data_IF_897069124125
#
_entry.id   IF_897069124125
#
_cell.length_a   1.000
_cell.length_b   1.000
_cell.length_c   1.000
_cell.angle_alpha   90.00
_cell.angle_beta   90.00
_cell.angle_gamma   90.00
#
_symmetry.space_group_name_H-M   'P 1'
#
loop_
_entity.id
_entity.type
_entity.pdbx_description
1 polymer ?
#
# COMPACT_ATOMS: atom_id res chain seq x y z
N UNK A 1 15.99 10.37 -12.81
CA UNK A 1 15.08 11.73 -12.29
C UNK A 1 13.91 11.34 -11.58
N UNK A 2 12.91 11.15 -12.43
CA UNK A 2 11.25 11.14 -12.08
C UNK A 2 11.26 9.90 -10.92
N UNK A 3 11.76 8.85 -10.93
CA UNK A 3 11.74 7.66 -9.78
C UNK A 3 12.49 8.49 -8.77
N UNK A 4 13.29 9.15 -8.46
CA UNK A 4 14.24 10.00 -6.84
C UNK A 4 13.16 10.85 -6.69
N UNK A 5 12.48 11.46 -7.49
CA UNK A 5 11.25 12.39 -6.86
C UNK A 5 10.05 11.76 -6.86
N UNK A 6 9.27 10.93 -7.17
CA UNK A 6 8.48 9.98 -6.52
C UNK A 6 8.53 9.68 -5.19
N UNK A 7 9.75 8.79 -5.13
CA UNK A 7 10.23 8.05 -4.22
C UNK A 7 10.44 9.38 -2.58
N UNK A 8 11.36 10.68 -2.95
CA UNK A 8 11.50 11.38 -2.31
C UNK A 8 10.03 12.00 -1.79
N UNK A 9 9.14 12.02 -2.13
CA UNK A 9 7.89 12.84 -2.15
C UNK A 9 7.28 11.76 -1.37
N UNK A 10 7.41 10.05 -1.42
CA UNK A 10 6.96 8.92 -0.68
C UNK A 10 7.28 9.18 0.97
N UNK A 11 8.38 9.10 0.48
CA UNK A 11 9.29 9.09 2.18
C UNK A 11 8.74 10.47 2.85
N UNK A 12 8.98 11.90 2.54
CA UNK A 12 8.24 12.61 3.10
C UNK A 12 7.33 12.78 3.58
N UNK A 13 6.40 12.36 3.04
CA UNK A 13 4.96 12.19 2.69
C UNK A 13 4.83 11.20 4.09
N UNK A 14 5.17 10.24 4.09
CA UNK A 14 5.30 8.88 5.13
C UNK A 14 6.09 9.08 6.45
N UNK A 15 6.96 10.07 6.43
CA UNK A 15 7.73 9.84 7.69
C UNK A 15 6.39 11.51 7.99
N UNK A 16 6.23 12.51 7.77
CA UNK A 16 5.17 13.46 7.49
C UNK A 16 4.17 12.99 8.48
N UNK A 17 3.14 11.97 8.07
CA UNK A 17 1.71 11.37 8.21
C UNK A 17 2.04 10.60 9.71
N UNK A 18 3.23 10.07 9.90
CA UNK A 18 3.59 9.09 11.07
C UNK A 18 4.06 10.54 12.23
N UNK A 19 4.45 11.45 11.64
CA UNK A 19 4.83 12.38 13.23
C UNK A 19 4.02 13.05 13.10
N UNK A 20 2.99 13.50 12.28
CA UNK A 20 1.54 13.70 12.42
C UNK A 20 0.36 13.07 13.13
N UNK A 21 0.42 11.73 13.02
CA UNK A 21 -0.02 10.79 13.88
C UNK A 21 0.01 10.44 15.17
N UNK A 22 1.52 9.75 15.09
CA UNK A 22 2.09 9.26 16.07
C UNK A 22 2.86 10.41 17.13
N UNK A 23 3.27 11.48 16.47
CA UNK A 23 4.06 12.35 17.08
C UNK A 23 3.13 13.10 17.93
N UNK A 24 2.09 13.03 18.28
CA UNK A 24 1.07 14.01 18.64
C UNK A 24 0.32 13.17 19.68
N UNK A 25 0.64 11.78 20.05
CA UNK A 25 -0.19 11.05 20.97
C UNK A 25 0.33 11.32 22.76
N UNK A 26 0.91 11.97 22.86
CA UNK A 26 1.66 13.13 24.09
C UNK A 26 0.53 14.39 24.49
N UNK A 27 -0.74 14.46 23.65
CA UNK A 27 -1.80 14.99 24.13
C UNK A 27 -2.40 14.45 24.91
N UNK A 28 -2.63 14.83 25.67
CA UNK A 28 -4.19 14.34 26.78
C UNK A 28 -5.42 14.95 26.08
N UNK A 29 -6.04 13.68 25.63
CA UNK A 29 -7.48 13.87 25.14
C UNK A 29 -8.34 12.51 25.70
N UNK A 30 -9.79 12.69 26.08
CA UNK A 30 -10.41 11.44 26.09
C UNK A 30 -9.94 11.14 27.36
N UNK A 31 -9.51 11.66 28.49
CA UNK A 31 -9.15 10.88 29.81
C UNK A 31 -7.73 10.51 29.77
N UNK A 32 -7.09 10.46 28.54
CA UNK A 32 -5.92 9.31 28.24
C UNK A 32 -4.60 10.13 28.09
N UNK A 33 -3.58 10.01 28.53
CA UNK A 33 -2.34 10.52 28.41
C UNK A 33 -1.39 9.31 27.46
N UNK A 34 -1.24 9.33 26.18
CA UNK A 34 -0.55 8.48 25.56
C UNK A 34 -1.48 6.89 25.36
N UNK A 35 -2.75 7.00 25.89
CA UNK A 35 -3.60 6.10 25.63
C UNK A 35 -3.93 5.00 26.92
N UNK A 36 -3.41 5.69 28.19
CA UNK A 36 -3.34 5.52 29.33
C UNK A 36 -4.37 6.53 30.06
N UNK A 37 -5.54 6.38 30.75
CA UNK A 37 -6.26 6.94 31.92
C UNK A 37 -5.73 7.76 32.68
N UNK A 38 -5.61 9.03 33.06
CA UNK A 38 -5.05 9.82 34.03
C UNK A 38 -5.87 10.67 34.18
N UNK A 39 -6.26 10.68 35.80
CA UNK A 39 -6.39 12.19 36.39
C UNK A 39 -6.12 13.75 36.06
N UNK A 40 -6.59 14.56 35.13
CA UNK A 40 -6.10 15.87 34.91
C UNK A 40 -5.16 16.48 35.59
N UNK A 41 -6.01 16.20 36.61
CA UNK A 41 -4.97 16.90 38.14
C UNK A 41 -3.51 16.68 37.67
N UNK A 42 -3.22 15.08 37.68
CA UNK A 42 -1.78 14.94 37.66
C UNK A 42 -0.99 14.90 36.29
N UNK A 43 -1.55 15.35 35.47
CA UNK A 43 -0.75 16.17 34.10
C UNK A 43 0.36 17.11 34.59
N UNK A 44 0.20 17.78 35.88
CA UNK A 44 1.76 18.88 36.12
C UNK A 44 2.07 17.97 36.87
N UNK A 45 2.24 16.56 37.32
CA UNK A 45 2.85 15.42 38.28
C UNK A 45 4.49 15.09 37.82
N UNK A 46 5.57 15.44 38.47
CA UNK A 46 7.03 15.81 37.55
C UNK A 46 7.27 14.64 37.29
N UNK A 47 6.89 13.33 37.46
CA UNK A 47 7.50 12.12 36.52
C UNK A 47 6.75 12.55 35.20
N UNK A 48 5.64 12.88 34.70
CA UNK A 48 4.67 12.95 33.47
C UNK A 48 5.38 13.96 33.24
N UNK A 49 5.57 15.34 33.40
CA UNK A 49 6.16 16.54 33.03
C UNK A 49 7.86 15.87 32.19
N UNK A 50 8.50 15.28 32.90
CA UNK A 50 10.01 14.64 32.84
C UNK A 50 9.60 13.67 30.86
N UNK A 51 8.70 13.13 31.57
CA UNK A 51 8.14 11.84 30.63
C UNK A 51 8.17 12.56 29.53
N UNK A 52 7.23 13.51 29.32
CA UNK A 52 6.56 14.73 28.10
C UNK A 52 8.10 15.05 27.13
N UNK A 53 8.77 15.56 28.15
CA UNK A 53 9.97 16.42 27.91
C UNK A 53 10.86 15.43 26.92
N UNK A 54 11.19 14.23 27.92
CA UNK A 54 11.93 13.45 26.81
C UNK A 54 11.48 12.75 25.56
N UNK A 55 10.09 11.90 25.61
CA UNK A 55 9.45 11.92 24.38
C UNK A 55 9.23 13.19 23.58
N UNK A 56 9.04 13.90 23.88
CA UNK A 56 9.22 15.48 22.54
C UNK A 56 10.62 15.04 21.63
N UNK A 57 11.44 15.62 22.77
CA UNK A 57 12.82 15.39 22.38
C UNK A 57 13.37 14.14 21.71
N UNK A 58 13.24 13.33 21.92
CA UNK A 58 13.40 11.67 21.33
C UNK A 58 12.50 11.67 20.03
N UNK A 59 11.58 12.04 20.05
CA UNK A 59 10.68 11.64 19.11
C UNK A 59 11.00 12.58 18.02
N UNK A 60 11.06 13.71 17.68
CA UNK A 60 11.62 14.85 17.12
C UNK A 60 13.27 14.22 16.32
N UNK A 61 13.78 14.17 17.13
CA UNK A 61 15.37 13.56 16.89
C UNK A 61 14.95 12.23 16.03
N UNK A 62 14.29 11.10 16.28
CA UNK A 62 13.66 10.23 15.62
C UNK A 62 12.89 9.98 14.01
N UNK A 63 12.21 11.11 14.10
CA UNK A 63 11.81 11.52 12.55
C UNK A 63 12.71 12.19 11.49
N UNK A 64 13.88 13.18 12.07
CA UNK A 64 14.77 13.67 11.96
C UNK A 64 15.61 12.95 11.11
N UNK A 65 15.97 11.91 12.01
CA UNK A 65 17.33 10.70 11.42
C UNK A 65 16.46 9.64 10.69
N UNK A 66 15.56 9.74 10.40
CA UNK A 66 14.59 8.70 9.87
C UNK A 66 14.27 9.40 8.32
N UNK A 67 13.83 10.58 8.46
CA UNK A 67 14.12 11.42 7.34
C UNK A 67 15.08 11.36 6.31
N UNK A 68 16.50 11.88 7.03
CA UNK A 68 17.50 11.97 6.76
C UNK A 68 17.79 10.20 6.35
N UNK A 69 17.58 9.60 7.08
CA UNK A 69 17.96 8.04 6.47
C UNK A 69 17.27 7.56 5.15
N UNK A 70 16.26 8.07 5.08
CA UNK A 70 15.41 7.85 3.36
C UNK A 70 15.35 8.36 2.59
N UNK A 71 16.13 10.16 2.82
CA UNK A 71 16.62 10.67 1.66
C UNK A 71 18.19 10.04 1.33
N UNK A 72 18.55 9.15 2.11
CA UNK A 72 19.65 8.88 1.69
C UNK A 72 19.72 7.30 0.64
N UNK A 73 18.69 7.21 1.49
CA UNK A 73 18.17 5.78 0.57
C UNK A 73 17.70 5.85 -0.87
N UNK A 74 17.00 7.05 -0.73
CA UNK A 74 16.46 7.52 -2.41
C UNK A 74 17.69 7.56 -3.34
N UNK A 75 18.86 8.00 -2.70
CA UNK A 75 19.82 8.21 -3.23
C UNK A 75 20.66 6.97 -4.40
N UNK A 76 20.39 5.73 -3.74
CA UNK A 76 20.69 4.49 -4.49
C UNK A 76 19.48 4.09 -5.90
N UNK A 77 18.62 5.17 -6.25
CA UNK A 77 18.10 5.14 -7.04
C UNK A 77 18.94 5.29 -8.62
N UNK A 78 19.94 5.67 -8.24
CA UNK A 78 21.12 6.14 -9.06
C UNK A 78 21.87 4.56 -9.84
N UNK A 79 21.69 3.17 -8.88
CA UNK A 79 22.31 2.24 -8.90
C UNK A 79 21.23 1.29 -9.43
N UNK A 80 21.73 -0.08 -9.26
CA UNK A 80 20.47 -0.95 -9.73
C UNK A 80 19.20 -1.00 -8.80
N UNK A 81 18.02 -1.20 -9.58
CA UNK A 81 16.83 -0.99 -9.02
C UNK A 81 16.43 -1.46 -7.89
N UNK A 82 17.37 -2.87 -8.04
CA UNK A 82 17.16 -4.13 -7.06
C UNK A 82 17.66 -3.81 -5.73
N UNK A 83 18.97 -2.96 -5.56
CA UNK A 83 19.51 -2.83 -5.27
C UNK A 83 18.87 -1.18 -3.91
N UNK A 84 18.23 -0.51 -4.70
CA UNK A 84 17.81 0.47 -4.09
C UNK A 84 16.10 0.01 -3.64
N UNK A 85 15.53 -0.56 -4.10
CA UNK A 85 14.28 -1.63 -3.67
C UNK A 85 14.63 -2.09 -2.52
N UNK A 86 15.42 -3.15 -2.47
CA UNK A 86 15.79 -3.90 -1.19
C UNK A 86 15.84 -2.95 -0.05
N UNK A 87 16.64 -1.88 -0.11
CA UNK A 87 17.33 -1.08 0.94
C UNK A 87 15.79 -0.27 1.24
N UNK A 88 15.35 0.28 0.91
CA UNK A 88 14.31 1.38 1.17
C UNK A 88 13.20 0.33 1.38
N UNK A 89 13.26 -0.59 0.67
CA UNK A 89 12.14 -1.74 1.88
C UNK A 89 12.41 -2.22 3.39
N UNK A 90 13.69 -2.75 3.50
CA UNK A 90 14.32 -3.04 4.27
C UNK A 90 14.28 -1.27 5.65
N UNK A 91 14.75 -0.42 5.09
CA UNK A 91 14.37 0.86 5.61
C UNK A 91 12.55 1.47 6.15
N UNK A 92 12.42 1.27 5.41
CA UNK A 92 10.92 1.35 5.73
C UNK A 92 9.91 0.56 6.22
N UNK A 93 10.48 -0.79 6.51
CA UNK A 93 10.03 -1.54 7.33
C UNK A 93 10.70 -1.31 9.11
N UNK A 94 11.63 -1.21 9.11
CA UNK A 94 12.07 -0.60 9.97
C UNK A 94 11.92 0.29 10.71
N UNK A 95 11.06 1.69 10.20
CA UNK A 95 10.87 2.80 10.37
C UNK A 95 9.47 2.50 10.87
N UNK A 96 8.53 1.86 10.27
CA UNK A 96 7.41 1.02 10.90
C UNK A 96 7.16 0.30 12.02
N UNK A 97 8.19 -0.50 12.06
CA UNK A 97 8.27 -1.36 13.30
C UNK A 97 8.74 -0.67 14.30
N UNK A 98 9.96 0.51 14.23
CA UNK A 98 10.50 1.52 15.63
C UNK A 98 9.16 2.16 16.12
N UNK A 99 8.66 2.94 14.62
CA UNK A 99 7.54 4.05 15.48
C UNK A 99 6.52 3.12 16.44
N UNK A 100 5.93 2.11 15.72
CA UNK A 100 4.84 1.02 16.72
C UNK A 100 5.85 0.36 17.78
N UNK A 101 7.01 0.07 18.30
CA UNK A 101 7.86 -0.27 19.47
C UNK A 101 7.92 0.89 20.43
N UNK A 102 8.65 2.76 19.69
CA UNK A 102 8.29 3.93 20.59
C UNK A 102 6.73 3.69 21.49
N UNK A 103 5.94 3.58 20.27
CA UNK A 103 4.40 3.84 21.09
C UNK A 103 4.31 3.02 22.61
N UNK A 104 4.38 1.88 21.86
CA UNK A 104 4.18 1.16 23.25
C UNK A 104 5.22 1.32 24.28
N UNK A 105 6.34 1.72 24.17
CA UNK A 105 7.34 1.96 25.13
C UNK A 105 6.85 2.88 25.97
N UNK A 106 6.74 4.23 25.48
CA UNK A 106 6.15 5.23 25.98
C UNK A 106 4.68 4.88 26.61
N UNK A 107 3.63 4.25 25.94
CA UNK A 107 2.27 3.80 26.88
C UNK A 107 2.87 2.86 28.38
N UNK A 108 4.09 2.00 28.16
CA UNK A 108 3.75 1.17 29.27
C UNK A 108 4.60 1.75 30.34
N UNK A 109 5.82 3.13 29.86
CA UNK A 109 5.97 4.06 31.07
C UNK A 109 5.15 4.80 31.72
N UNK A 110 4.20 5.14 30.76
CA UNK A 110 2.83 6.26 31.61
C UNK A 110 2.21 5.14 32.06
N UNK A 111 1.90 4.26 32.37
CA UNK A 111 1.22 3.30 32.74
C UNK A 111 1.55 2.47 34.14
N UNK A 112 2.87 2.76 34.10
CA UNK A 112 3.88 2.23 35.16
C UNK A 112 3.77 3.53 35.94
N UNK A 113 3.95 4.73 36.00
CA UNK A 113 4.24 6.23 36.65
C UNK A 113 2.49 6.07 37.29
N UNK A 114 1.27 5.69 36.39
CA UNK A 114 -0.06 5.53 36.99
C UNK A 114 0.39 4.43 38.35
N UNK A 115 0.43 3.04 38.00
CA UNK A 115 0.60 2.19 38.98
C UNK A 115 1.52 2.71 39.97
N UNK A 116 2.48 3.22 39.97
CA UNK A 116 3.48 3.82 41.12
C UNK A 116 2.72 4.59 41.89
N UNK A 117 2.05 5.44 41.50
CA UNK A 117 1.16 7.03 42.31
C UNK A 117 0.31 6.38 42.56
N UNK A 118 -0.58 5.01 42.41
CA UNK A 118 -1.79 4.66 42.93
C UNK A 118 -3.34 5.21 42.52
N UNK A 119 -2.38 5.81 41.08
CA UNK A 119 -3.97 6.58 40.29
C UNK A 119 -5.16 5.19 39.63
N UNK A 120 -5.24 4.49 40.23
CA UNK A 120 -5.63 3.19 40.03
C UNK A 120 -7.43 3.28 40.21
N UNK A 121 -8.34 4.28 39.50
CA UNK A 121 -9.84 3.95 40.15
C UNK A 121 -10.11 2.63 40.32
N UNK A 122 -10.15 1.91 41.42
CA UNK A 122 -10.67 0.55 42.40
C UNK A 122 -12.09 0.25 41.56
N UNK A 123 -12.53 1.86 41.28
CA UNK A 123 -14.34 1.31 41.21
C UNK A 123 -14.74 0.54 39.99
N UNK A 124 -13.89 -0.05 39.17
CA UNK A 124 -14.17 -0.06 37.60
C UNK A 124 -13.57 -1.83 37.27
N UNK A 125 -13.06 -2.36 38.25
CA UNK A 125 -12.54 -3.85 37.32
C UNK A 125 -13.43 -4.46 36.50
N UNK A 126 -14.51 -4.46 37.05
CA UNK A 126 -15.81 -5.20 36.80
C UNK A 126 -16.84 -4.46 35.64
N UNK A 127 -16.60 -3.76 35.45
CA UNK A 127 -17.30 -3.19 33.74
C UNK A 127 -17.78 -3.85 33.05
N UNK A 128 -19.01 -4.85 33.01
CA UNK A 128 -19.64 -5.47 31.75
C UNK A 128 -19.69 -3.95 31.14
N UNK A 129 -19.47 -4.24 29.84
CA UNK A 129 -19.83 -3.02 28.58
C UNK A 129 -21.09 -2.85 28.96
N UNK A 130 -20.90 -1.45 29.19
CA UNK A 130 -22.01 -0.26 29.33
C UNK A 130 -22.25 -0.19 28.06
N UNK A 131 -23.97 -0.76 27.82
CA UNK A 131 -24.19 -0.67 26.40
C UNK A 131 -25.83 0.59 26.56
N UNK A 132 -25.22 1.40 25.47
CA UNK A 132 -26.20 2.50 25.10
C UNK A 132 -27.48 2.32 24.16
N UNK A 133 -28.42 1.39 24.40
CA UNK A 133 -29.04 0.69 23.48
C UNK A 133 -29.94 1.76 22.54
N UNK A 134 -30.15 2.64 23.05
CA UNK A 134 -30.99 4.52 22.40
C UNK A 134 -29.76 4.76 21.37
N UNK A 135 -28.95 4.71 21.69
CA UNK A 135 -27.74 5.48 21.15
C UNK A 135 -27.55 4.47 19.39
N UNK A 136 -27.99 3.66 19.72
CA UNK A 136 -27.88 2.36 18.88
C UNK A 136 -28.65 2.34 17.79
N UNK A 137 -29.85 2.47 17.93
CA UNK A 137 -31.48 2.23 16.78
C UNK A 137 -31.00 3.83 15.92
N UNK A 138 -30.73 4.87 16.94
CA UNK A 138 -30.65 6.02 15.82
C UNK A 138 -29.69 6.40 15.14
N UNK A 139 -28.36 5.40 15.80
CA UNK A 139 -26.85 6.03 14.55
C UNK A 139 -27.16 5.05 13.10
N UNK A 140 -27.86 3.76 13.17
CA UNK A 140 -28.10 2.69 12.30
C UNK A 140 -28.88 3.64 10.65
N UNK A 141 -29.81 4.61 11.20
CA UNK A 141 -30.47 5.82 10.19
C UNK A 141 -29.66 6.83 9.83
N UNK A 142 -28.49 6.61 10.00
CA UNK A 142 -27.39 8.17 9.59
C UNK A 142 -26.03 7.30 9.20
N UNK A 143 -26.09 6.35 8.79
CA UNK A 143 -24.56 5.11 8.09
C UNK A 143 -25.06 5.28 6.93
N UNK A 144 -24.24 5.43 6.18
CA UNK A 144 -24.19 4.75 4.52
C UNK A 144 -23.97 3.38 4.42
N UNK A 145 -25.36 2.90 3.87
CA UNK A 145 -25.29 1.34 3.65
C UNK A 145 -24.43 0.63 2.83
N UNK A 146 -23.55 -0.41 3.29
CA UNK A 146 -22.33 -0.67 2.82
C UNK A 146 -22.81 -1.44 1.18
N UNK A 147 -24.27 -2.04 1.18
CA UNK A 147 -24.53 -2.23 -0.57
C UNK A 147 -24.44 -1.29 -1.29
N UNK A 148 -24.22 -0.06 -1.10
CA UNK A 148 -23.57 1.37 -2.18
C UNK A 148 -22.72 0.88 -2.91
N UNK A 149 -21.82 0.10 -2.05
CA UNK A 149 -20.86 -0.61 -2.72
C UNK A 149 -21.00 -1.25 -4.43
N UNK A 150 -22.06 -1.54 -4.27
CA UNK A 150 -22.29 -2.67 -5.67
C UNK A 150 -22.58 -1.84 -6.67
N UNK A 151 -22.81 -0.50 -6.23
CA UNK A 151 -22.83 0.26 -7.59
C UNK A 151 -21.53 0.53 -8.47
N UNK A 152 -20.11 0.79 -7.34
CA UNK A 152 -18.85 0.86 -8.02
C UNK A 152 -18.58 -0.16 -9.02
N UNK A 153 -18.87 -1.61 -7.79
CA UNK A 153 -18.10 -2.92 -8.80
C UNK A 153 -19.03 -3.18 -9.37
N UNK A 154 -20.60 -2.76 -9.95
CA UNK A 154 -20.98 -3.11 -10.91
C UNK A 154 -20.47 -2.36 -12.32
N UNK A 155 -20.60 -1.27 -11.70
CA UNK A 155 -19.48 -0.32 -13.03
C UNK A 155 -18.32 -0.83 -13.16
N UNK A 156 -17.52 -1.07 -12.53
CA UNK A 156 -15.91 -1.83 -13.01
C UNK A 156 -16.27 -3.09 -14.00
N UNK A 157 -17.25 -3.64 -14.14
CA UNK A 157 -17.71 -4.67 -14.90
C UNK A 157 -18.15 -4.47 -16.17
N UNK A 158 -18.54 -3.39 -16.20
CA UNK A 158 -19.05 -3.08 -17.66
C UNK A 158 -18.47 -3.05 -18.65
N UNK A 159 -16.96 -2.23 -18.93
CA UNK A 159 -15.95 -2.46 -20.01
C UNK A 159 -16.07 -4.22 -20.19
N UNK A 160 -16.17 -5.20 -19.55
CA UNK A 160 -16.39 -6.52 -19.85
C UNK A 160 -17.16 -7.25 -20.94
N UNK A 161 -18.11 -6.54 -21.07
CA UNK A 161 -19.43 -6.42 -22.13
C UNK A 161 -18.70 -5.97 -23.41
N UNK A 162 -17.73 -5.09 -23.91
CA UNK A 162 -17.05 -4.93 -24.93
C UNK A 162 -16.31 -5.85 -25.78
N UNK A 163 -16.25 -6.38 -26.73
CA UNK A 163 -15.34 -7.47 -26.77
C UNK A 163 -13.93 -6.73 -27.24
N UNK A 164 -13.25 -5.68 -27.66
CA UNK A 164 -12.35 -4.96 -27.69
C UNK A 164 -11.36 -5.38 -26.51
N UNK A 165 -12.11 -4.36 -25.51
CA UNK A 165 -11.54 -4.35 -23.85
C UNK A 165 -11.26 -6.01 -23.35
N UNK A 166 -12.23 -6.37 -23.49
CA UNK A 166 -12.34 -8.16 -22.78
C UNK A 166 -10.98 -9.03 -23.72
N UNK A 167 -10.67 -8.82 -24.71
CA UNK A 167 -9.61 -9.41 -25.35
C UNK A 167 -8.61 -8.72 -24.67
N UNK A 168 -8.37 -7.43 -24.49
CA UNK A 168 -7.12 -6.95 -24.21
C UNK A 168 -7.13 -7.35 -22.35
N UNK A 169 -7.72 -7.44 -22.44
CA UNK A 169 -7.72 -7.83 -20.65
C UNK A 169 -7.34 -9.40 -20.48
N UNK A 170 -7.61 -10.02 -21.77
CA UNK A 170 -7.56 -11.31 -21.36
C UNK A 170 -5.83 -11.60 -21.85
N UNK A 171 -5.42 -10.93 -23.29
CA UNK A 171 -4.39 -11.06 -23.75
C UNK A 171 -2.69 -10.21 -22.53
N UNK A 172 -3.23 -9.31 -22.18
CA UNK A 172 -2.49 -8.49 -21.37
C UNK A 172 -2.28 -8.66 -19.86
N UNK A 173 -1.40 -9.33 -19.52
CA UNK A 173 -1.31 -9.67 -18.27
C UNK A 173 -1.64 -8.79 -17.01
N UNK A 174 -0.60 -7.25 -17.28
CA UNK A 174 -0.63 -5.97 -16.58
C UNK A 174 -2.07 -5.72 -16.46
N UNK A 175 -3.11 -5.09 -17.43
CA UNK A 175 -3.75 -4.86 -17.46
C UNK A 175 -5.01 -6.00 -16.48
N UNK A 176 -4.35 -7.32 -16.69
CA UNK A 176 -5.40 -8.30 -16.42
C UNK A 176 -5.65 -8.29 -14.39
N UNK A 177 -4.00 -8.03 -14.19
CA UNK A 177 -3.65 -7.57 -12.80
C UNK A 177 -4.54 -6.77 -12.24
N UNK A 178 -4.05 -5.47 -12.69
CA UNK A 178 -4.98 -4.64 -12.72
C UNK A 178 -6.49 -4.16 -12.40
N UNK A 179 -7.07 -5.05 -13.25
CA UNK A 179 -8.29 -5.44 -12.85
C UNK A 179 -8.69 -6.22 -11.85
N UNK A 180 -8.38 -7.33 -11.63
CA UNK A 180 -8.30 -8.03 -10.62
C UNK A 180 -8.21 -7.26 -8.92
N UNK A 181 -7.09 -6.04 -8.96
CA UNK A 181 -6.45 -5.59 -8.62
C UNK A 181 -7.98 -4.59 -7.81
N UNK A 182 -8.09 -3.64 -9.45
CA UNK A 182 -9.64 -3.11 -9.05
C UNK A 182 -10.92 -3.40 -8.15
N UNK A 183 -11.03 -4.66 -8.51
CA UNK A 183 -11.99 -5.69 -7.65
C UNK A 183 -12.10 -5.51 -6.58
N UNK A 184 -10.60 -6.55 -6.21
CA UNK A 184 -10.24 -6.71 -4.88
C UNK A 184 -10.44 -5.26 -3.79
N UNK A 185 -9.79 -3.96 -4.16
CA UNK A 185 -10.03 -2.91 -3.67
C UNK A 185 -11.37 -2.73 -3.73
N UNK A 186 -12.15 -2.35 -4.49
CA UNK A 186 -13.72 -2.24 -3.77
C UNK A 186 -14.37 -3.37 -3.07
N UNK A 187 -14.14 -3.92 -3.21
CA UNK A 187 -14.55 -5.62 -2.37
C UNK A 187 -14.12 -5.15 -0.79
N UNK A 188 -12.99 -4.72 -0.90
CA UNK A 188 -12.40 -4.67 1.05
C UNK A 188 -12.90 -3.22 0.82
N UNK A 189 -13.33 -2.02 0.22
CA UNK A 189 -14.23 -0.81 0.83
C UNK A 189 -15.27 -1.43 0.98
N UNK A 190 -16.07 -2.50 0.76
CA UNK A 190 -17.21 -2.54 0.69
C UNK A 190 -17.48 -3.37 2.38
N UNK A 191 -16.40 -4.13 2.18
CA UNK A 191 -16.05 -5.24 4.00
C UNK A 191 -15.24 -4.50 4.81
N UNK A 192 -14.64 -3.52 4.87
CA UNK A 192 -14.66 -2.31 5.28
C UNK A 192 -15.36 -1.44 6.05
N UNK A 193 -16.11 -0.86 4.88
CA UNK A 193 -17.38 0.00 5.25
C UNK A 193 -18.64 -0.78 5.98
N UNK A 194 -18.49 -1.89 5.42
CA UNK A 194 -19.67 -3.12 6.70
C UNK A 194 -19.28 -3.42 8.18
N UNK A 195 -17.65 -3.48 8.40
CA UNK A 195 -17.23 -3.08 9.58
C UNK A 195 -17.47 -1.82 10.52
N UNK A 196 -17.19 -0.89 9.59
CA UNK A 196 -17.34 0.27 10.54
C UNK A 196 -18.94 0.59 10.58
N UNK A 197 -19.84 0.11 9.90
CA UNK A 197 -21.37 0.16 10.07
C UNK A 197 -21.74 -0.81 11.04
N UNK A 198 -21.28 -2.06 11.17
CA UNK A 198 -21.80 -2.43 12.37
C UNK A 198 -20.75 -2.81 13.91
N UNK A 199 -19.80 -1.94 14.02
CA UNK A 199 -18.94 -1.45 14.95
C UNK A 199 -19.89 -1.53 16.28
N UNK A 200 -19.29 -1.50 17.49
CA UNK A 200 -19.85 -1.34 18.59
C UNK A 200 -19.58 0.06 18.70
N UNK A 201 -20.97 0.74 19.46
CA UNK A 201 -20.56 2.16 19.92
C UNK A 201 -19.93 2.46 21.44
N UNK A 202 -18.68 3.26 21.18
CA UNK A 202 -18.57 3.95 22.17
C UNK A 202 -19.45 4.34 23.24
N UNK A 203 -19.02 4.90 24.37
CA UNK A 203 -19.68 5.46 25.65
C UNK A 203 -18.22 6.65 26.38
N UNK A 204 -19.25 7.86 25.83
CA UNK A 204 -17.93 9.21 26.14
C UNK A 204 -18.44 9.84 27.75
N UNK A 205 -20.17 9.55 27.54
CA UNK A 205 -20.51 10.25 28.85
C UNK A 205 -21.72 9.79 28.75
N UNK A 206 -22.15 10.33 30.05
CA UNK A 206 -23.56 9.70 30.52
C UNK A 206 -24.85 10.20 30.10
N UNK A 207 -24.22 11.31 29.42
CA UNK A 207 -25.33 12.23 28.57
C UNK A 207 -25.38 11.06 27.04
N UNK A 208 -26.61 10.52 27.31
CA UNK A 208 -26.70 9.63 25.62
C UNK A 208 -27.05 10.72 24.23
N UNK A 209 -27.16 11.79 24.35
CA UNK A 209 -27.11 12.72 22.96
C UNK A 209 -25.41 12.98 23.13
N UNK A 210 -24.72 13.23 23.51
CA UNK A 210 -23.27 13.47 23.29
C UNK A 210 -23.15 11.78 22.82
N UNK A 211 -22.88 10.77 23.41
CA UNK A 211 -22.62 9.30 22.84
C UNK A 211 -23.07 9.39 21.30
N UNK A 212 -24.34 9.65 20.94
CA UNK A 212 -25.17 9.54 20.10
C UNK A 212 -24.51 10.62 19.21
N UNK A 213 -24.17 11.83 18.91
CA UNK A 213 -23.50 12.84 18.39
C UNK A 213 -21.82 12.34 17.95
N UNK A 214 -21.17 11.84 19.02
CA UNK A 214 -19.97 11.35 18.20
C UNK A 214 -19.93 9.88 17.99
N UNK A 215 -20.82 9.15 17.77
CA UNK A 215 -20.84 7.83 16.97
C UNK A 215 -21.00 8.01 15.82
N UNK A 216 -22.84 8.54 15.59
CA UNK A 216 -22.88 8.96 14.41
C UNK A 216 -22.25 9.58 13.63
N UNK A 217 -21.01 10.96 13.94
CA UNK A 217 -20.36 11.54 13.52
C UNK A 217 -19.12 10.35 13.04
N UNK A 218 -18.38 9.75 13.98
CA UNK A 218 -17.43 9.09 13.48
C UNK A 218 -18.11 7.81 12.36
N UNK A 219 -19.22 7.12 11.98
CA UNK A 219 -19.37 5.89 11.92
C UNK A 219 -20.21 6.61 10.10
N UNK A 220 -20.44 7.72 10.30
CA UNK A 220 -21.02 8.25 8.61
C UNK A 220 -19.65 8.67 8.42
N UNK A 221 -18.66 9.67 8.70
CA UNK A 221 -17.68 10.00 7.93
C UNK A 221 -16.99 9.17 7.70
N UNK A 222 -16.67 7.86 8.30
CA UNK A 222 -16.01 6.70 7.73
C UNK A 222 -16.61 6.06 6.35
N UNK A 223 -17.89 5.68 6.70
CA UNK A 223 -18.65 5.18 5.24
C UNK A 223 -18.85 5.75 4.55
N UNK A 224 -18.84 7.08 4.51
CA UNK A 224 -18.97 8.45 3.42
C UNK A 224 -17.57 8.17 2.30
N UNK A 225 -16.67 8.55 3.24
CA UNK A 225 -15.32 8.36 2.89
C UNK A 225 -15.05 7.12 1.98
N UNK A 226 -15.22 5.73 2.38
CA UNK A 226 -14.93 4.62 2.01
C UNK A 226 -15.33 4.58 0.90
N UNK A 227 -17.07 5.36 0.75
CA UNK A 227 -17.87 4.95 -0.69
C UNK A 227 -16.76 5.99 -1.30
N UNK A 228 -16.89 7.32 -1.27
CA UNK A 228 -16.52 8.19 -1.93
C UNK A 228 -15.25 7.86 -2.71
N UNK A 229 -13.63 6.85 -1.57
CA UNK A 229 -12.66 5.97 -2.48
C UNK A 229 -12.86 5.65 -3.34
N UNK A 230 -14.00 4.12 -3.22
CA UNK A 230 -14.40 3.08 -4.38
C UNK A 230 -14.78 3.81 -5.18
N UNK A 231 -15.60 5.03 -5.23
CA UNK A 231 -15.78 5.54 -6.39
C UNK A 231 -14.81 6.44 -7.28
N UNK A 232 -13.64 6.57 -6.39
CA UNK A 232 -12.49 7.25 -7.25
C UNK A 232 -11.54 5.88 -7.69
N UNK A 233 -11.33 5.04 -6.62
CA UNK A 233 -10.85 3.30 -7.19
C UNK A 233 -11.60 2.89 -8.52
N UNK A 234 -12.97 3.14 -8.83
CA UNK A 234 -13.49 3.33 -10.02
C UNK A 234 -13.57 3.80 -11.54
N UNK A 235 -13.48 5.64 -10.89
CA UNK A 235 -12.92 6.39 -11.52
C UNK A 235 -11.44 6.29 -12.68
N UNK A 236 -10.26 5.85 -11.54
CA UNK A 236 -8.97 5.47 -11.82
C UNK A 236 -9.40 4.62 -12.84
N UNK A 237 -9.73 3.01 -12.31
CA UNK A 237 -9.60 1.99 -13.99
C UNK A 237 -10.51 2.80 -14.85
N UNK A 238 -11.48 3.37 -14.94
CA UNK A 238 -12.37 3.91 -16.18
C UNK A 238 -11.21 4.39 -16.71
N UNK A 239 -10.54 5.53 -15.89
CA UNK A 239 -9.60 6.57 -16.85
C UNK A 239 -8.33 5.47 -18.01
N UNK A 240 -7.66 4.40 -17.47
CA UNK A 240 -7.17 3.20 -17.80
C UNK A 240 -8.34 2.75 -19.11
N UNK A 241 -9.30 2.25 -18.55
CA UNK A 241 -9.79 1.62 -19.74
C UNK A 241 -10.22 2.56 -20.79
N UNK A 242 -10.16 3.95 -20.75
CA UNK A 242 -11.04 5.03 -21.39
C UNK A 242 -9.35 4.80 -22.60
N UNK A 243 -8.22 4.51 -22.01
CA UNK A 243 -6.73 4.78 -22.82
C UNK A 243 -6.93 3.84 -23.81
N UNK A 244 -7.22 2.32 -23.39
CA UNK A 244 -7.25 1.13 -24.55
C UNK A 244 -8.56 0.99 -25.04
N UNK A 245 -9.51 1.66 -24.95
CA UNK A 245 -11.00 1.50 -25.82
C UNK A 245 -10.19 2.85 -27.41
N UNK A 246 -9.48 3.82 -26.44
CA UNK A 246 -9.29 5.34 -27.59
C UNK A 246 -8.06 4.74 -28.75
N UNK A 247 -6.99 3.80 -28.18
CA UNK A 247 -5.73 3.70 -28.75
C UNK A 247 -5.09 2.13 -28.97
N UNK A 248 -5.95 1.53 -27.96
CA UNK A 248 -5.37 -0.08 -27.43
C UNK A 248 -3.96 0.06 -27.37
N UNK A 249 -3.82 0.83 -25.94
CA UNK A 249 -2.48 0.95 -25.16
C UNK A 249 -3.49 2.23 -24.27
N UNK A 250 -1.86 1.85 -23.06
CA UNK A 250 -2.39 2.41 -21.53
C UNK A 250 -1.38 3.47 -22.24
N UNK A 251 -2.32 4.95 -22.50
CA UNK A 251 -1.25 6.31 -22.24
C UNK A 251 -1.22 6.88 -21.39
N UNK A 252 -0.42 8.11 -21.75
CA UNK A 252 -0.09 9.16 -19.92
C UNK A 252 -1.02 9.54 -19.44
N UNK A 253 -2.44 9.89 -20.21
CA UNK A 253 -3.44 10.56 -19.57
C UNK A 253 -4.19 9.53 -19.01
N UNK A 254 -4.45 8.23 -19.48
CA UNK A 254 -5.46 7.37 -18.42
C UNK A 254 -4.05 7.35 -16.92
N UNK A 255 -3.18 7.19 -17.04
CA UNK A 255 -2.04 7.08 -15.78
C UNK A 255 -1.73 8.04 -15.14
N UNK A 256 -1.74 9.64 -15.93
CA UNK A 256 -2.48 10.41 -15.07
C UNK A 256 -3.67 10.73 -14.59
N UNK A 257 -5.01 10.50 -14.87
CA UNK A 257 -6.12 9.80 -14.26
C UNK A 257 -6.10 9.03 -12.85
N UNK A 258 -5.81 7.90 -13.39
CA UNK A 258 -5.39 6.70 -12.37
C UNK A 258 -4.52 7.48 -11.59
N UNK A 259 -3.41 7.72 -10.90
CA UNK A 259 -3.17 8.41 -10.08
C UNK A 259 -3.10 9.46 -9.40
N UNK A 260 -4.13 10.54 -10.04
CA UNK A 260 -4.78 11.50 -9.39
C UNK A 260 -6.06 11.14 -8.61
N UNK A 261 -6.42 10.33 -9.36
CA UNK A 261 -7.97 9.65 -8.57
C UNK A 261 -7.52 8.72 -7.07
N UNK A 262 -6.39 7.90 -7.08
CA UNK A 262 -6.27 6.91 -6.01
C UNK A 262 -5.20 8.07 -5.23
N UNK A 263 -4.71 9.08 -5.76
CA UNK A 263 -3.83 10.34 -4.26
C UNK A 263 -5.53 11.07 -3.81
N UNK A 264 -6.67 11.40 -4.12
CA UNK A 264 -7.55 12.08 -3.45
C UNK A 264 -8.25 11.52 -2.16
N UNK A 265 -8.13 9.85 -2.47
CA UNK A 265 -8.59 9.30 -0.98
C UNK A 265 -7.28 9.08 -0.06
N UNK A 266 -5.94 9.39 -0.16
CA UNK A 266 -4.89 9.43 1.04
C UNK A 266 -4.63 11.08 1.54
N UNK A 267 -4.99 11.76 0.79
CA UNK A 267 -5.40 13.63 1.57
C UNK A 267 -6.45 13.56 2.12
N UNK A 268 -7.49 13.28 1.90
CA UNK A 268 -8.89 12.65 2.15
C UNK A 268 -8.84 12.53 3.60
N UNK A 269 -8.12 11.32 3.79
CA UNK A 269 -8.32 10.17 5.06
C UNK A 269 -7.69 11.21 6.34
N UNK A 270 -6.19 11.84 5.47
CA UNK A 270 -5.39 12.60 6.44
C UNK A 270 -6.41 13.95 7.24
N UNK A 271 -7.01 14.37 6.13
CA UNK A 271 -7.88 16.08 6.59
C UNK A 271 -9.19 15.54 7.53
N UNK A 272 -9.67 14.43 7.07
CA UNK A 272 -10.90 13.56 7.83
C UNK A 272 -10.56 13.65 8.94
N UNK A 273 -9.27 12.39 9.65
CA UNK A 273 -8.51 12.28 10.89
C UNK A 273 -8.14 13.45 11.78
N UNK A 274 -7.79 14.89 11.23
CA UNK A 274 -7.82 15.75 11.90
C UNK A 274 -8.92 16.73 12.43
N UNK A 275 -9.45 16.51 11.93
CA UNK A 275 -10.89 17.30 11.87
C UNK A 275 -11.73 16.66 12.18
N UNK A 276 -11.89 15.24 12.24
CA UNK A 276 -12.91 14.52 13.63
C UNK A 276 -12.30 14.15 14.60
N UNK A 277 -11.08 14.36 14.68
CA UNK A 277 -10.83 14.68 16.04
C UNK A 277 -10.81 16.08 16.63
N UNK A 278 -10.43 17.15 16.22
CA UNK A 278 -11.13 18.39 16.51
C UNK A 278 -12.26 18.06 16.64
N UNK A 279 -13.40 18.03 16.01
CA UNK A 279 -14.76 17.93 16.30
C UNK A 279 -15.12 16.84 17.95
N UNK A 280 -14.78 15.86 17.79
CA UNK A 280 -15.09 15.22 18.69
C UNK A 280 -14.22 15.84 20.21
N UNK A 281 -13.30 16.57 20.32
CA UNK A 281 -12.99 17.62 21.38
C UNK A 281 -13.60 18.30 21.65
N UNK A 282 -13.96 18.89 20.14
CA UNK A 282 -15.46 20.47 20.64
C UNK A 282 -16.61 19.65 21.32
N UNK A 283 -17.49 18.58 21.01
CA UNK A 283 -18.45 17.83 21.49
C UNK A 283 -17.96 17.75 22.42
N UNK A 284 -16.95 16.95 23.42
CA UNK A 284 -16.76 16.40 24.37
C UNK A 284 -16.53 17.61 25.55
N UNK A 285 -16.29 18.85 24.81
CA UNK A 285 -15.87 20.21 25.89
C UNK A 285 -17.16 20.64 26.49
N UNK A 286 -18.15 20.29 25.51
CA UNK A 286 -19.58 20.33 25.98
C UNK A 286 -20.35 19.98 27.18
N UNK A 287 -19.55 18.45 27.37
CA UNK A 287 -19.65 17.61 28.22
C UNK A 287 -19.91 17.62 29.79
N UNK A 288 -20.76 17.99 30.58
CA UNK A 288 -21.05 17.68 32.20
C UNK A 288 -20.28 16.80 32.73
N UNK A 289 -20.70 15.55 32.19
CA UNK A 289 -20.41 14.41 32.91
C UNK A 289 -19.76 13.17 32.31
N UNK A 290 -18.23 13.24 32.25
CA UNK A 290 -17.17 12.56 31.04
C UNK A 290 -17.66 11.61 32.05
N UNK A 291 -17.79 10.54 31.08
CA UNK A 291 -17.36 8.68 31.41
C UNK A 291 -16.29 8.06 31.05
N UNK A 292 -15.39 7.69 31.71
CA UNK A 292 -14.22 7.04 31.67
C UNK A 292 -14.27 5.27 32.30
N UNK A 293 -14.37 4.69 31.34
CA UNK A 293 -14.12 3.10 31.81
C UNK A 293 -12.42 3.00 31.88
N UNK A 294 -11.63 2.63 32.92
CA UNK A 294 -10.59 2.40 33.76
C UNK A 294 -10.02 0.74 32.74
N UNK A 295 -10.10 -0.11 31.95
CA UNK A 295 -9.50 -0.67 31.03
C UNK A 295 -8.05 -0.58 30.71
N UNK A 296 -6.96 0.43 31.79
CA UNK A 296 -6.30 0.38 31.28
C UNK A 296 -5.20 -1.10 31.53
N UNK A 297 -5.83 -2.03 32.63
CA UNK A 297 -5.53 -3.37 32.49
C UNK A 297 -4.72 -4.01 31.54
N UNK A 298 -6.09 -4.25 30.30
CA UNK A 298 -5.98 -4.65 29.17
C UNK A 298 -5.00 -4.37 28.34
N UNK A 299 -4.90 -3.65 28.50
CA UNK A 299 -3.63 -2.53 27.57
C UNK A 299 -2.59 -2.30 28.08
N UNK A 300 -1.88 -2.84 28.74
CA UNK A 300 -0.86 -2.35 29.77
C UNK A 300 0.61 -2.30 29.02
N UNK A 301 0.27 -3.65 27.83
CA UNK A 301 1.23 -3.72 26.98
C UNK A 301 1.19 -3.33 26.03
N UNK A 302 0.54 -2.13 25.43
CA UNK A 302 0.61 -0.82 24.32
C UNK A 302 -0.60 -1.71 23.38
N UNK A 303 -0.85 -3.20 23.36
CA UNK A 303 -1.57 -3.68 22.48
C UNK A 303 -3.00 -4.59 23.73
N UNK A 304 -4.32 -4.62 22.92
CA UNK A 304 -5.53 -5.36 24.00
C UNK A 304 -5.48 -6.38 24.19
N UNK A 305 -5.55 -7.00 25.46
CA UNK A 305 -5.47 -8.26 25.83
C UNK A 305 -6.49 -8.94 26.80
N UNK A 306 -7.69 -9.19 26.73
CA UNK A 306 -9.12 -9.22 27.93
C UNK A 306 -9.40 -10.35 26.62
N UNK A 307 -9.56 -11.72 27.94
CA UNK A 307 -9.99 -12.90 27.29
C UNK A 307 -11.40 -13.14 27.15
N UNK A 308 -12.39 -12.03 28.30
CA UNK A 308 -13.38 -12.33 28.86
C UNK A 308 -14.34 -11.10 27.88
N UNK A 309 -13.86 -10.55 27.39
CA UNK A 309 -14.25 -9.98 25.91
C UNK A 309 -14.33 -10.54 24.68
N UNK A 310 -15.45 -10.59 24.29
CA UNK A 310 -16.06 -11.21 23.32
C UNK A 310 -15.65 -10.92 21.82
N UNK A 311 -15.48 -9.14 21.78
CA UNK A 311 -15.00 -8.41 20.92
C UNK A 311 -13.32 -9.02 20.14
N UNK A 312 -13.54 -9.34 19.01
CA UNK A 312 -12.22 -9.52 18.05
C UNK A 312 -11.25 -8.15 17.92
N UNK A 313 -12.28 -7.23 17.57
CA UNK A 313 -11.49 -6.10 17.27
C UNK A 313 -12.08 -4.93 18.27
N UNK A 314 -11.15 -4.23 18.76
CA UNK A 314 -11.07 -3.40 19.79
C UNK A 314 -10.43 -1.90 19.11
N UNK A 315 -11.11 -0.56 19.48
CA UNK A 315 -10.45 0.23 19.00
C UNK A 315 -8.99 1.11 19.31
N UNK A 316 -8.24 1.27 18.66
CA UNK A 316 -6.71 1.84 19.42
C UNK A 316 -7.38 2.67 19.79
N UNK A 317 -6.81 3.21 21.17
CA UNK A 317 -6.52 4.16 21.76
C UNK A 317 -5.58 5.24 21.52
N UNK A 318 -4.44 5.25 20.88
CA UNK A 318 -3.25 6.20 20.60
C UNK A 318 -3.72 6.58 19.22
N UNK A 319 -4.56 5.68 18.27
CA UNK A 319 -5.24 6.42 17.08
C UNK A 319 -6.47 5.70 16.58
N UNK A 320 -7.97 6.56 17.15
CA UNK A 320 -8.77 6.17 16.81
C UNK A 320 -9.41 5.50 15.71
N UNK A 321 -8.47 5.55 14.29
CA UNK A 321 -8.62 4.88 13.28
C UNK A 321 -8.11 3.54 13.02
N UNK A 322 -7.08 3.09 14.08
CA UNK A 322 -7.17 2.02 14.15
C UNK A 322 -7.67 1.12 15.19
N UNK A 323 -7.31 -0.49 14.84
CA UNK A 323 -8.37 -1.26 15.15
C UNK A 323 -7.24 -2.45 15.65
N UNK A 324 -7.16 -3.16 17.09
CA UNK A 324 -6.04 -3.76 17.91
C UNK A 324 -6.75 -5.20 17.64
N UNK A 325 -6.55 -5.97 17.42
CA UNK A 325 -7.03 -7.40 17.77
C UNK A 325 -6.67 -7.85 19.27
N UNK A 326 -8.40 -8.41 19.92
CA UNK A 326 -8.37 -8.70 21.06
C UNK A 326 -6.98 -9.96 21.40
N UNK A 327 -6.00 -9.86 21.58
CA UNK A 327 -4.87 -10.95 21.84
C UNK A 327 -5.09 -11.57 23.24
N UNK A 328 -6.39 -11.56 23.91
CA UNK A 328 -7.25 -12.42 24.78
C UNK A 328 -7.81 -13.64 24.17
N UNK A 329 -7.80 -13.61 22.82
CA UNK A 329 -8.53 -15.19 21.99
C UNK A 329 -7.12 -15.06 20.98
N UNK A 330 -7.07 -16.85 21.45
CA UNK A 330 -5.75 -17.52 20.66
C UNK A 330 -5.46 -17.02 19.41
N UNK A 331 -6.42 -17.36 18.56
CA UNK A 331 -7.03 -16.66 16.86
C UNK A 331 -6.26 -15.66 17.02
N UNK A 332 -6.17 -14.91 17.85
CA UNK A 332 -5.84 -13.10 17.02
C UNK A 332 -3.99 -13.48 16.86
N UNK A 333 -3.54 -14.16 17.78
CA UNK A 333 -1.70 -14.28 17.57
C UNK A 333 -1.41 -15.34 16.38
N UNK A 334 -2.43 -16.07 16.61
CA UNK A 334 -2.06 -17.15 14.88
C UNK A 334 -2.44 -16.29 13.74
N UNK A 335 -3.55 -15.13 13.79
CA UNK A 335 -3.55 -14.60 12.34
C UNK A 335 -2.79 -13.47 12.60
N UNK A 336 -2.09 -12.94 13.41
CA UNK A 336 -1.12 -11.61 13.85
C UNK A 336 0.22 -12.65 12.81
N UNK A 337 0.24 -13.63 13.53
CA UNK A 337 1.44 -13.93 13.54
C UNK A 337 2.33 -14.35 11.15
N UNK A 338 1.14 -15.11 11.29
CA UNK A 338 0.23 -15.60 9.60
C UNK A 338 0.34 -14.37 8.88
N UNK A 339 -0.19 -13.19 9.36
CA UNK A 339 -0.24 -11.65 8.20
C UNK A 339 1.64 -11.34 8.15
N UNK A 340 2.41 -11.08 9.36
CA UNK A 340 3.95 -10.70 9.48
C UNK A 340 4.27 -11.79 8.89
N UNK A 341 4.35 -13.13 8.88
CA UNK A 341 4.81 -14.41 8.02
C UNK A 341 4.71 -14.06 6.16
N UNK A 342 3.56 -13.99 5.80
CA UNK A 342 2.77 -14.02 4.63
C UNK A 342 3.68 -12.66 4.30
N UNK A 343 3.28 -11.20 4.93
CA UNK A 343 3.85 -10.20 4.08
C UNK A 343 5.52 -10.38 4.31
N UNK A 344 6.12 -10.86 5.61
CA UNK A 344 7.54 -10.71 4.75
C UNK A 344 8.34 -11.59 4.06
N UNK A 345 7.34 -12.89 3.82
CA UNK A 345 7.89 -13.90 2.81
C UNK A 345 7.34 -12.83 0.94
N UNK A 346 6.31 -12.19 1.37
CA UNK A 346 5.67 -11.44 -0.26
C UNK A 346 6.82 -10.57 -0.58
N UNK A 347 7.53 -9.51 0.56
CA UNK A 347 8.27 -8.92 0.19
C UNK A 347 9.92 -8.95 -0.03
N UNK A 348 9.86 -10.47 0.44
CA UNK A 348 11.23 -11.46 0.50
C UNK A 348 11.01 -11.90 -1.07
N UNK A 349 10.14 -12.31 -1.75
CA UNK A 349 9.39 -12.85 -3.06
C UNK A 349 9.96 -11.79 -4.18
N UNK A 350 9.61 -10.75 -3.94
CA UNK A 350 9.18 -9.18 -4.34
C UNK A 350 10.80 -8.47 -4.41
N UNK A 351 11.71 -8.87 -3.75
CA UNK A 351 13.08 -7.98 -4.06
C UNK A 351 13.81 -9.40 -4.21
N UNK A 352 13.94 -10.71 -4.33
CA UNK A 352 14.07 -11.75 -5.19
C UNK A 352 14.29 -11.50 -6.65
N UNK A 353 12.75 -11.41 -6.85
CA UNK A 353 12.50 -11.21 -8.03
C UNK A 353 13.18 -9.98 -9.26
N UNK A 354 13.11 -8.71 -8.15
CA UNK A 354 14.16 -7.74 -8.81
C UNK A 354 15.63 -7.64 -8.76
N UNK A 355 16.45 -9.11 -7.88
CA UNK A 355 17.23 -9.20 -7.97
C UNK A 355 17.91 -9.86 -9.13
N UNK A 356 16.63 -10.83 -9.64
CA UNK A 356 16.51 -11.89 -10.64
C UNK A 356 16.65 -11.13 -12.22
N UNK A 357 15.82 -9.77 -12.04
CA UNK A 357 15.49 -9.09 -13.22
C UNK A 357 17.12 -8.22 -13.57
N UNK A 358 17.88 -8.05 -12.74
CA UNK A 358 18.56 -6.44 -12.70
C UNK A 358 20.27 -7.50 -13.08
N UNK A 359 19.97 -9.17 -12.58
CA UNK A 359 21.06 -9.83 -12.51
C UNK A 359 21.11 -10.67 -13.44
N UNK A 360 20.38 -11.23 -14.15
CA UNK A 360 20.58 -12.31 -14.96
C UNK A 360 20.56 -12.07 -16.18
N UNK A 361 21.78 -12.50 -16.48
CA UNK A 361 22.01 -12.31 -18.01
C UNK A 361 20.79 -12.91 -19.04
N UNK A 362 20.77 -12.15 -20.42
CA UNK A 362 19.87 -12.79 -21.23
C UNK A 362 20.99 -13.54 -21.90
N UNK A 363 19.78 -14.74 -22.23
CA UNK A 363 20.48 -15.46 -23.41
C UNK A 363 19.43 -16.34 -23.92
N UNK A 364 20.59 -16.16 -25.54
CA UNK A 364 19.59 -17.22 -26.34
C UNK A 364 20.03 -18.47 -26.65
N UNK A 365 19.33 -19.56 -26.41
CA UNK A 365 19.62 -21.10 -26.24
C UNK A 365 18.69 -22.00 -27.15
N UNK A 366 19.09 -22.73 -27.40
CA UNK A 366 18.64 -23.65 -29.19
C UNK A 366 17.81 -25.17 -28.66
N UNK A 367 16.86 -25.28 -28.55
CA UNK A 367 16.39 -26.45 -28.21
C UNK A 367 15.72 -27.40 -29.18
N UNK A 368 16.39 -28.21 -30.13
CA UNK A 368 16.03 -29.16 -31.07
C UNK A 368 15.37 -27.95 -32.06
N UNK A 369 14.31 -27.39 -32.51
CA UNK A 369 14.09 -26.52 -32.99
C UNK A 369 13.24 -25.41 -32.82
N UNK A 370 13.49 -25.00 -31.55
CA UNK A 370 12.67 -23.82 -30.89
C UNK A 370 14.12 -23.10 -30.13
N UNK A 371 13.64 -21.58 -30.36
CA UNK A 371 14.90 -20.87 -29.78
C UNK A 371 14.35 -20.30 -28.53
N UNK A 372 15.12 -20.49 -26.93
CA UNK A 372 14.63 -19.94 -26.10
C UNK A 372 14.86 -18.59 -25.46
N UNK A 373 14.71 -17.27 -25.29
CA UNK A 373 15.44 -16.28 -24.84
C UNK A 373 15.25 -16.33 -23.31
N UNK A 374 15.87 -16.25 -22.50
CA UNK A 374 15.92 -16.12 -20.81
C UNK A 374 16.63 -14.77 -20.59
N UNK A 375 16.02 -14.00 -19.51
CA UNK A 375 16.94 -13.12 -18.97
C UNK A 375 15.72 -12.64 -17.61
N UNK A 376 15.93 -13.88 -16.90
CA UNK A 376 15.62 -13.50 -15.20
C UNK A 376 13.73 -13.08 -15.12
N UNK A 377 13.69 -12.59 -16.19
CA UNK A 377 11.76 -12.42 -16.07
C UNK A 377 10.74 -12.91 -16.85
N UNK A 378 10.98 -12.54 -17.80
CA UNK A 378 10.20 -13.08 -18.93
C UNK A 378 10.82 -14.14 -19.58
N UNK A 379 10.44 -15.39 -20.27
CA UNK A 379 10.86 -16.28 -21.54
C UNK A 379 10.34 -15.92 -22.88
N UNK A 380 10.90 -15.50 -24.16
CA UNK A 380 10.38 -15.91 -25.44
C UNK A 380 10.73 -17.27 -25.89
N UNK A 381 10.27 -17.34 -26.55
CA UNK A 381 10.06 -18.97 -27.87
C UNK A 381 9.88 -18.78 -28.95
N UNK A 382 10.85 -18.72 -30.06
CA UNK A 382 10.76 -19.15 -31.19
C UNK A 382 10.74 -19.97 -32.64
N UNK A 383 10.03 -20.31 -33.30
CA UNK A 383 10.73 -21.83 -33.88
C UNK A 383 11.22 -21.09 -35.23
N UNK A 384 12.80 -21.26 -35.74
CA UNK A 384 13.35 -21.12 -36.58
C UNK A 384 12.56 -21.21 -37.94
N UNK A 385 11.77 -21.71 -38.02
CA UNK A 385 10.66 -22.14 -39.51
C UNK A 385 9.77 -20.52 -39.63
N UNK A 386 9.62 -20.00 -38.56
CA UNK A 386 9.05 -18.36 -38.09
C UNK A 386 9.50 -17.50 -38.79
N UNK A 387 10.87 -17.37 -38.55
CA UNK A 387 11.82 -16.73 -38.77
C UNK A 387 11.85 -16.13 -40.67
N UNK A 388 11.41 -14.78 -40.67
CA UNK A 388 11.52 -14.27 -42.20
C UNK A 388 12.55 -13.47 -42.10
N UNK A 389 13.31 -12.95 -41.08
CA UNK A 389 14.66 -12.15 -41.56
C UNK A 389 15.55 -11.70 -40.05
N UNK A 390 16.62 -11.93 -39.83
CA UNK A 390 17.74 -11.53 -39.08
C UNK A 390 18.51 -10.12 -39.41
N UNK A 391 18.69 -9.12 -38.52
CA UNK A 391 19.43 -8.31 -38.93
C UNK A 391 19.81 -7.58 -37.66
N UNK A 392 21.80 -6.88 -37.77
CA UNK A 392 21.97 -6.34 -36.81
C UNK A 392 21.36 -4.86 -36.76
N UNK A 393 20.79 -4.60 -35.43
CA UNK A 393 21.02 -2.72 -35.97
C UNK A 393 22.18 -2.16 -34.58
N UNK A 394 21.97 -0.78 -34.63
CA UNK A 394 23.57 -0.30 -34.43
C UNK A 394 22.66 0.42 -33.10
N UNK A 395 21.32 1.02 -33.42
CA UNK A 395 20.31 1.38 -32.50
C UNK A 395 18.92 1.12 -32.62
N UNK A 396 18.20 1.04 -31.63
CA UNK A 396 16.71 0.71 -31.59
C UNK A 396 15.62 1.73 -32.80
N UNK A 397 15.00 1.41 -33.59
CA UNK A 397 14.73 1.57 -34.79
C UNK A 397 14.14 3.81 -33.86
N UNK A 398 13.81 4.25 -34.97
CA UNK A 398 13.32 5.84 -34.22
C UNK A 398 12.43 6.11 -34.25
N UNK A 399 11.25 5.23 -33.39
CA UNK A 399 9.81 5.09 -33.09
C UNK A 399 10.06 5.20 -31.57
N UNK A 400 8.97 5.68 -30.89
CA UNK A 400 8.08 5.57 -29.69
C UNK A 400 7.95 4.02 -29.31
N UNK A 401 8.48 3.20 -28.21
CA UNK A 401 7.76 1.88 -27.54
C UNK A 401 7.25 2.29 -26.57
N UNK A 402 6.22 1.67 -26.22
CA UNK A 402 5.44 1.45 -25.17
C UNK A 402 5.51 0.41 -24.42
N UNK A 403 5.92 -0.42 -23.28
CA UNK A 403 6.07 -1.06 -22.40
C UNK A 403 3.95 -1.63 -21.84
N UNK A 404 3.98 -2.83 -23.04
CA UNK A 404 2.37 -3.23 -22.71
C UNK A 404 2.79 -4.42 -21.60
N UNK A 405 3.90 -5.58 -21.48
CA UNK A 405 3.30 -6.62 -20.49
C UNK A 405 5.05 -6.63 -20.23
N UNK A 406 5.89 -5.92 -19.69
CA UNK A 406 7.40 -6.31 -19.74
C UNK A 406 8.31 -5.64 -18.30
N UNK A 407 9.25 -5.50 -18.02
CA UNK A 407 10.15 -4.76 -17.19
C UNK A 407 10.85 -3.68 -17.78
N UNK A 408 10.94 -2.54 -17.61
CA UNK A 408 11.81 -1.33 -18.31
C UNK A 408 12.56 -0.50 -16.80
N UNK A 409 13.74 -0.76 -16.88
CA UNK A 409 14.63 0.07 -15.95
C UNK A 409 15.94 0.92 -16.93
N UNK A 410 16.91 1.35 -16.34
CA UNK A 410 18.16 2.50 -16.63
C UNK A 410 18.78 1.48 -17.37
N UNK A 411 18.98 0.26 -17.15
CA UNK A 411 19.73 -0.84 -17.88
C UNK A 411 19.16 -1.82 -18.86
N UNK A 412 17.78 -1.56 -19.05
CA UNK A 412 17.34 -3.52 -19.75
C UNK A 412 15.80 -2.88 -19.99
N UNK A 413 15.73 -3.35 -21.00
CA UNK A 413 14.29 -4.13 -21.58
C UNK A 413 13.63 -4.88 -21.56
N UNK A 414 12.87 -5.23 -20.97
CA UNK A 414 12.93 -6.64 -20.93
C UNK A 414 11.12 -7.21 -20.86
N UNK A 415 10.42 -8.16 -22.27
CA UNK A 415 9.05 -8.49 -22.21
C UNK A 415 8.61 -8.22 -23.19
N UNK A 416 7.25 -7.60 -23.18
CA UNK A 416 6.25 -7.21 -24.57
C UNK A 416 6.19 -5.71 -24.30
N UNK A 417 6.58 -5.25 -25.80
CA UNK A 417 6.45 -3.69 -26.28
C UNK A 417 5.30 -3.72 -27.16
N UNK A 418 5.36 -2.36 -27.46
CA UNK A 418 4.68 -1.99 -28.72
C UNK A 418 5.49 -1.05 -29.19
N UNK A 419 5.33 -1.05 -30.33
CA UNK A 419 6.12 0.05 -31.23
C UNK A 419 5.25 0.67 -31.97
N UNK A 420 5.07 2.08 -32.05
CA UNK A 420 4.54 2.83 -32.87
C UNK A 420 4.00 2.49 -34.38
N UNK A 421 5.55 2.17 -35.13
CA UNK A 421 5.74 1.90 -36.38
C UNK A 421 5.72 -0.31 -36.70
N UNK A 422 6.44 -0.68 -35.70
CA UNK A 422 6.33 -1.73 -35.49
C UNK A 422 5.60 -2.71 -35.48
N UNK A 423 4.33 -2.14 -34.33
CA UNK A 423 3.65 -2.89 -33.95
C UNK A 423 3.92 -3.48 -32.41
N UNK A 424 3.11 -5.03 -32.37
CA UNK A 424 3.75 -5.79 -30.83
C UNK A 424 5.18 -6.33 -31.19
N UNK A 425 6.05 -6.13 -30.11
CA UNK A 425 7.46 -7.03 -29.77
C UNK A 425 7.65 -6.89 -28.37
N UNK A 426 8.80 -7.59 -28.91
CA UNK A 426 9.51 -8.51 -27.55
C UNK A 426 11.14 -7.57 -27.71
N UNK A 427 11.13 -7.07 -26.27
CA UNK A 427 12.50 -6.84 -26.21
C UNK A 427 13.54 -7.40 -25.22
N UNK A 428 14.69 -8.06 -25.19
CA UNK A 428 15.34 -8.45 -24.18
C UNK A 428 17.14 -7.75 -24.68
N UNK A 429 16.86 -6.54 -23.81
CA UNK A 429 17.52 -5.37 -24.58
C UNK A 429 18.77 -4.58 -23.43
N UNK A 430 19.78 -5.03 -23.63
CA UNK A 430 20.74 -3.89 -22.61
C UNK A 430 20.82 -2.52 -23.26
N UNK A 431 20.21 -1.63 -23.01
CA UNK A 431 20.14 -0.44 -23.33
C UNK A 431 20.94 0.55 -23.87
N UNK A 432 22.43 0.02 -23.10
CA UNK A 432 23.68 1.17 -23.44
C UNK A 432 24.21 -0.12 -24.38
N UNK A 433 24.13 -0.73 -24.53
CA UNK A 433 24.62 -1.78 -25.39
C UNK A 433 24.84 -2.09 -27.25
N UNK A 434 25.42 -1.83 -27.77
CA UNK A 434 25.02 -2.23 -29.35
C UNK A 434 26.05 -3.66 -29.74
N UNK A 435 25.84 -4.28 -30.88
CA UNK A 435 24.82 -3.79 -31.65
C UNK A 435 23.30 -4.96 -31.33
N UNK A 436 22.29 -4.53 -31.88
CA UNK A 436 20.92 -5.36 -31.42
C UNK A 436 20.83 -5.85 -32.72
N UNK A 437 20.31 -7.16 -32.05
CA UNK A 437 19.65 -8.83 -33.18
C UNK A 437 18.25 -7.97 -33.07
N UNK A 438 17.93 -7.79 -34.25
CA UNK A 438 16.47 -7.84 -34.70
C UNK A 438 16.07 -9.12 -35.23
N UNK A 439 14.91 -10.20 -34.85
CA UNK A 439 14.66 -11.14 -35.33
C UNK A 439 13.23 -10.87 -35.88
N UNK A 440 12.99 -11.23 -37.07
CA UNK A 440 11.52 -10.78 -37.62
C UNK A 440 10.65 -11.76 -37.58
N UNK A 441 9.78 -12.33 -36.56
CA UNK A 441 8.86 -13.66 -37.85
C UNK A 441 7.60 -12.86 -37.61
N UNK A 442 6.68 -14.17 -38.35
CA UNK A 442 5.54 -14.35 -38.97
C UNK A 442 4.43 -13.33 -37.98
N UNK A 443 4.78 -13.53 -36.36
CA UNK A 443 3.98 -13.29 -35.82
C UNK A 443 4.29 -12.21 -34.95
N UNK A 444 5.74 -11.45 -34.41
CA UNK A 444 6.20 -10.66 -33.60
C UNK A 444 7.29 -10.54 -34.53
N UNK A 445 8.03 -9.37 -33.78
CA UNK A 445 9.56 -8.44 -33.91
C UNK A 445 10.14 -9.08 -32.38
N UNK A 446 11.33 -9.15 -32.33
CA UNK A 446 12.05 -9.58 -31.75
C UNK A 446 13.47 -8.84 -31.50
N UNK A 447 13.74 -7.99 -30.30
CA UNK A 447 15.06 -7.16 -30.42
C UNK A 447 15.98 -7.97 -29.47
N UNK A 448 17.29 -8.21 -29.69
CA UNK A 448 17.49 -8.92 -28.36
C UNK A 448 19.35 -8.67 -28.37
N UNK A 449 19.79 -8.46 -27.41
CA UNK A 449 20.98 -8.14 -27.59
C UNK A 449 21.91 -8.89 -25.99
N UNK A 450 23.17 -9.03 -26.25
CA UNK A 450 24.07 -9.31 -24.78
C UNK A 450 25.11 -8.04 -24.12
N UNK A 451 25.22 -8.08 -23.08
CA UNK A 451 25.94 -7.02 -22.08
C UNK A 451 27.54 -7.26 -22.97
N UNK A 452 28.10 -8.24 -23.80
CA UNK A 452 28.99 -8.52 -24.45
C UNK A 452 28.23 -8.44 -25.68
N UNK A 453 29.53 -7.71 -26.67
CA UNK A 453 28.41 -7.12 -28.33
C UNK A 453 29.49 -8.65 -29.13
N UNK A 454 30.66 -9.18 -28.56
CA UNK A 454 30.75 -10.67 -29.40
C UNK A 454 29.86 -11.07 -29.27
N UNK A 455 28.96 -11.48 -28.26
CA UNK A 455 28.32 -12.53 -28.03
C UNK A 455 27.04 -12.16 -29.02
N UNK A 456 26.50 -10.99 -29.09
CA UNK A 456 25.26 -10.37 -29.93
C UNK A 456 25.62 -11.29 -31.27
N UNK A 457 26.79 -10.59 -32.05
CA UNK A 457 27.50 -10.72 -33.18
C UNK A 457 27.52 -12.55 -33.70
N UNK A 458 27.95 -13.36 -32.62
CA UNK A 458 27.89 -14.89 -32.73
C UNK A 458 26.07 -15.38 -32.51
N UNK A 459 25.24 -14.99 -32.13
CA UNK A 459 24.12 -15.09 -31.97
C UNK A 459 23.54 -14.74 -32.77
N UNK A 460 24.14 -13.72 -33.97
CA UNK A 460 23.39 -13.45 -35.40
C UNK A 460 24.02 -14.13 -36.08
N UNK A 461 25.37 -15.00 -36.44
CA UNK A 461 25.79 -15.16 -37.26
C UNK A 461 25.71 -16.96 -37.34
N UNK A 462 25.18 -17.66 -36.36
CA UNK A 462 24.28 -18.64 -36.10
C UNK A 462 22.86 -18.66 -36.93
N UNK A 463 22.30 -17.90 -36.03
CA UNK A 463 20.93 -17.75 -36.71
C UNK A 463 20.75 -17.11 -38.53
N UNK A 464 21.85 -16.96 -38.95
CA UNK A 464 22.21 -16.53 -40.44
C UNK A 464 22.17 -17.74 -41.09
N UNK A 465 23.36 -18.57 -40.22
CA UNK A 465 23.65 -19.68 -41.33
C UNK A 465 22.60 -21.35 -41.42
N UNK A 466 22.04 -21.11 -39.98
CA UNK A 466 20.57 -21.93 -39.92
C UNK A 466 19.93 -21.71 -41.23
N UNK A 467 19.32 -20.23 -40.97
CA UNK A 467 18.34 -19.63 -42.11
C UNK A 467 18.92 -20.15 -43.34
N UNK A 468 20.04 -20.07 -43.64
CA UNK A 468 20.89 -20.08 -45.18
C UNK A 468 21.23 -21.59 -45.86
N UNK A 469 20.88 -22.56 -44.23
CA UNK A 469 20.91 -23.94 -44.60
C UNK A 469 19.72 -24.65 -44.80
N UNK A 470 18.40 -23.97 -44.33
CA UNK A 470 17.37 -24.56 -44.44
C UNK A 470 16.59 -23.35 -46.17
N UNK A 471 17.19 -22.81 -46.58
CA UNK A 471 16.59 -22.45 -48.10
C UNK A 471 17.33 -23.49 -49.25
#
# INVERSE_FOLDING_TARGET
>A
MMMLIIFLITDISMVGIFAGVYGNIAKYREGMLMGVHIPKSELEHPDIKELLQLYKKRNRQFYLWNMLAGIAVCLLCFTYFSIFITVWTLWFVEFCLLTILRVYHYHQKVYDIKQKNGWISSANADVSAAVDTRTSSQIAKKILPAKLHLIPAAVILIPLFFPQIRTYLLNESDVRIMFLCTILVSTAYMGVGYFFAHMPNKIYSENSQINLQINALEKRLYTVFLFLSNICNTGAYLGIIRDIASSNWIGGVGIGIYTFLELIPTVIILIVFFWLRKEKERILAQDSTPFYIDDDYYWRKGWYNNPNDKRYFVQDRVNSMNYSLNYGHPSAKYVTGGMLVGTGLLLLWMCILCIRIDFTPIRLTENAAQYSITSGYKTATFALADVESVTLLDNLPDEKFYRSDGSEDNSKLLGNFRGSKTGHCQMYIWIEHAPILQIKTKNTTIFLNSSNEAQTKEWYDQLKDEISSKK
#
